data_IF_386985806747
#
_entry.id   IF_386985806747
#
_cell.length_a   1.000
_cell.length_b   1.000
_cell.length_c   1.000
_cell.angle_alpha   90.00
_cell.angle_beta   90.00
_cell.angle_gamma   90.00
#
_symmetry.space_group_name_H-M   'P 1'
#
loop_
_entity.id
_entity.type
_entity.pdbx_description
1 polymer ?
#
# COMPACT_ATOMS: atom_id res chain seq x y z
N UNK A 1 18.59 -41.88 -19.27
CA UNK A 1 17.20 -42.61 -19.17
C UNK A 1 16.05 -41.69 -19.46
N UNK A 2 14.84 -42.31 -20.21
CA UNK A 2 14.18 -41.45 -20.23
C UNK A 2 13.13 -41.12 -19.14
N UNK A 3 12.97 -41.44 -17.99
CA UNK A 3 13.11 -40.86 -16.67
C UNK A 3 13.37 -39.40 -15.88
N UNK A 4 14.27 -39.45 -16.77
CA UNK A 4 15.19 -38.07 -16.11
C UNK A 4 14.65 -36.71 -16.64
N UNK A 5 14.10 -37.19 -18.28
CA UNK A 5 13.84 -35.90 -19.27
C UNK A 5 12.71 -35.30 -19.32
N UNK A 6 11.42 -36.22 -17.93
CA UNK A 6 10.59 -36.16 -18.26
C UNK A 6 10.12 -34.78 -16.61
N UNK A 7 9.76 -33.61 -16.41
CA UNK A 7 9.35 -32.81 -15.62
C UNK A 7 8.10 -33.43 -14.48
N UNK A 8 7.23 -34.14 -14.98
CA UNK A 8 6.39 -35.20 -14.05
C UNK A 8 7.06 -36.14 -13.68
N UNK A 9 8.11 -36.72 -14.09
CA UNK A 9 9.03 -37.82 -13.31
C UNK A 9 9.72 -36.86 -12.39
N UNK A 10 10.27 -36.25 -12.22
CA UNK A 10 11.08 -35.14 -11.59
C UNK A 10 10.51 -34.97 -10.38
N UNK A 11 9.00 -34.65 -10.91
CA UNK A 11 8.26 -33.82 -9.84
C UNK A 11 7.79 -35.19 -8.80
N UNK A 12 7.44 -35.97 -9.46
CA UNK A 12 7.05 -37.71 -8.85
C UNK A 12 8.75 -38.16 -7.94
N UNK A 13 9.50 -38.22 -8.39
CA UNK A 13 10.43 -38.77 -7.27
C UNK A 13 10.75 -37.13 -6.38
N UNK A 14 10.60 -36.17 -6.77
CA UNK A 14 10.71 -35.52 -5.46
C UNK A 14 9.63 -35.78 -4.27
N UNK A 15 8.20 -36.31 -4.90
CA UNK A 15 7.44 -36.07 -3.81
C UNK A 15 7.81 -37.93 -3.35
N UNK A 16 8.29 -38.63 -3.90
CA UNK A 16 8.68 -40.26 -3.41
C UNK A 16 9.72 -40.06 -2.30
N UNK A 17 11.31 -39.10 -2.59
CA UNK A 17 12.09 -39.24 -1.84
C UNK A 17 11.34 -38.28 -0.54
N UNK A 18 10.68 -37.31 -0.26
CA UNK A 18 10.17 -36.72 1.01
C UNK A 18 8.84 -37.66 1.59
N UNK A 19 8.43 -38.91 1.00
CA UNK A 19 7.39 -40.11 1.65
C UNK A 19 8.45 -40.82 2.08
N UNK A 20 9.60 -40.91 1.49
CA UNK A 20 10.32 -42.25 1.60
C UNK A 20 11.48 -41.49 3.14
N UNK A 21 11.37 -40.63 3.77
CA UNK A 21 12.45 -39.80 4.71
C UNK A 21 11.83 -40.81 5.84
N UNK A 22 12.73 -40.36 7.09
CA UNK A 22 12.88 -40.61 8.49
C UNK A 22 11.67 -39.91 8.59
N UNK A 23 10.98 -40.27 10.02
CA UNK A 23 10.15 -39.46 10.37
C UNK A 23 10.67 -38.20 10.91
N UNK A 24 11.81 -38.26 11.54
CA UNK A 24 12.79 -36.96 12.39
C UNK A 24 13.28 -36.02 10.64
N UNK A 25 13.59 -36.49 9.92
CA UNK A 25 13.86 -35.75 8.71
C UNK A 25 12.48 -35.23 7.86
N UNK A 26 11.86 -35.65 7.75
CA UNK A 26 10.33 -35.17 6.79
C UNK A 26 9.95 -34.30 7.95
N UNK A 27 9.70 -34.48 9.40
CA UNK A 27 9.43 -33.57 10.31
C UNK A 27 10.21 -31.93 10.21
N UNK A 28 11.67 -32.27 10.32
CA UNK A 28 12.60 -30.93 10.00
C UNK A 28 12.44 -30.25 8.33
N UNK A 29 12.41 -31.24 7.70
CA UNK A 29 11.77 -30.38 6.08
C UNK A 29 10.33 -29.82 6.61
N UNK A 30 9.02 -30.89 7.02
CA UNK A 30 7.73 -30.04 7.21
C UNK A 30 8.29 -28.44 8.03
N UNK A 31 8.79 -28.63 9.22
CA UNK A 31 8.69 -27.40 9.64
C UNK A 31 9.81 -26.47 9.11
N UNK A 32 10.86 -26.60 8.41
CA UNK A 32 10.97 -25.62 7.77
C UNK A 32 10.44 -24.78 6.20
N UNK A 33 9.53 -26.32 5.46
CA UNK A 33 8.66 -25.72 4.67
C UNK A 33 7.75 -24.85 5.07
N UNK A 34 7.04 -24.88 6.35
CA UNK A 34 6.05 -24.29 7.23
C UNK A 34 6.87 -22.67 7.15
N UNK A 35 7.66 -22.84 7.69
CA UNK A 35 8.28 -21.64 8.15
C UNK A 35 8.59 -20.50 7.23
N UNK A 36 9.23 -21.28 5.45
CA UNK A 36 9.56 -20.59 4.63
C UNK A 36 8.05 -19.70 3.95
N UNK A 37 6.84 -20.79 4.03
CA UNK A 37 5.23 -20.33 3.93
C UNK A 37 5.25 -19.08 4.29
N UNK A 38 5.20 -19.22 6.11
CA UNK A 38 4.50 -17.97 6.87
C UNK A 38 5.39 -16.85 6.63
N UNK A 39 6.80 -16.98 6.27
CA UNK A 39 7.87 -15.67 5.96
C UNK A 39 7.02 -15.42 4.55
N UNK A 40 7.17 -16.46 3.48
CA UNK A 40 6.76 -16.10 2.35
C UNK A 40 5.16 -14.52 2.68
N UNK A 41 4.46 -15.80 3.03
CA UNK A 41 3.09 -14.78 3.47
C UNK A 41 2.58 -13.42 4.51
N UNK A 42 4.00 -13.67 5.06
CA UNK A 42 4.56 -12.28 5.89
C UNK A 42 4.52 -11.30 4.98
N UNK A 43 5.64 -11.00 4.60
CA UNK A 43 6.49 -10.37 3.54
C UNK A 43 5.21 -9.76 2.76
N UNK A 44 4.64 -10.78 1.93
CA UNK A 44 3.64 -10.57 1.20
C UNK A 44 2.50 -9.60 1.74
N UNK A 45 1.82 -10.19 2.54
CA UNK A 45 0.97 -9.36 3.36
C UNK A 45 1.24 -7.94 3.88
N UNK A 46 2.60 -7.87 4.55
CA UNK A 46 2.96 -6.37 4.83
C UNK A 46 3.43 -5.93 3.95
N UNK A 47 3.72 -6.26 2.45
CA UNK A 47 3.59 -5.20 1.33
C UNK A 47 2.17 -4.95 0.62
N UNK A 48 1.44 -5.84 0.69
CA UNK A 48 0.35 -5.45 0.18
C UNK A 48 -0.39 -4.29 1.38
N UNK A 49 -0.42 -4.67 2.42
CA UNK A 49 -0.86 -3.55 4.02
C UNK A 49 -0.32 -2.34 3.53
N UNK A 50 1.08 -2.37 3.41
CA UNK A 50 1.75 -1.18 2.79
C UNK A 50 1.34 0.02 1.89
N UNK A 51 1.21 -1.00 0.56
CA UNK A 51 0.28 -0.32 -0.38
C UNK A 51 -0.76 0.32 -0.26
N UNK A 52 -1.71 -0.53 0.62
CA UNK A 52 -3.24 -0.05 0.67
C UNK A 52 -3.31 1.30 1.35
N UNK A 53 -2.23 1.19 2.64
CA UNK A 53 -1.76 2.77 3.54
C UNK A 53 -1.01 3.94 2.99
N UNK A 54 -0.36 3.41 1.82
CA UNK A 54 0.38 4.33 1.12
C UNK A 54 -0.62 4.99 0.25
N UNK A 55 -1.39 4.46 -0.83
CA UNK A 55 -2.68 5.28 -1.53
C UNK A 55 -3.98 5.76 -0.31
N UNK A 56 -4.26 5.55 0.88
CA UNK A 56 -5.06 6.00 1.56
C UNK A 56 -4.37 7.35 2.14
N UNK A 57 -3.14 7.62 2.64
CA UNK A 57 -2.50 8.29 3.26
C UNK A 57 -2.46 9.51 2.10
N UNK A 58 -2.18 9.09 0.84
CA UNK A 58 -1.76 10.22 -0.27
C UNK A 58 -3.26 10.83 -0.91
N UNK A 59 -4.10 9.76 -0.85
CA UNK A 59 -5.40 9.96 -1.35
C UNK A 59 -6.20 11.75 -0.04
N UNK A 60 -5.90 10.87 0.91
CA UNK A 60 -6.07 11.68 2.02
C UNK A 60 -5.60 13.42 1.85
N UNK A 61 -4.79 13.47 1.75
CA UNK A 61 -3.19 14.23 1.75
C UNK A 61 -3.87 15.17 0.41
N UNK A 62 -3.76 14.37 -0.64
CA UNK A 62 -3.87 14.98 -2.09
C UNK A 62 -5.07 15.76 -1.95
N UNK A 63 -6.28 15.29 -1.40
CA UNK A 63 -7.50 15.70 -1.40
C UNK A 63 -7.86 17.29 -0.07
N UNK A 64 -7.27 16.78 0.82
CA UNK A 64 -7.08 18.00 2.00
C UNK A 64 -6.31 18.77 0.91
N UNK A 65 -5.18 19.25 0.25
CA UNK A 65 -4.47 20.04 -0.33
C UNK A 65 -4.88 20.53 -1.55
N UNK A 66 -5.45 19.55 -1.98
CA UNK A 66 -6.68 20.33 -3.34
C UNK A 66 -7.59 21.28 -3.02
N UNK A 67 -8.08 20.81 -1.55
CA UNK A 67 -9.23 21.53 -1.22
C UNK A 67 -8.82 23.28 -0.90
N UNK A 68 -7.53 23.16 0.02
CA UNK A 68 -6.90 24.44 0.53
C UNK A 68 -6.82 24.98 -0.97
N UNK A 69 -5.89 24.55 -2.15
CA UNK A 69 -5.72 25.48 -2.64
C UNK A 69 -6.81 25.88 -3.82
N UNK A 70 -7.84 25.25 -4.25
CA UNK A 70 -9.32 25.82 -4.26
C UNK A 70 -9.75 26.98 -3.50
N UNK A 71 -9.62 26.82 -2.19
CA UNK A 71 -9.81 27.98 -0.96
C UNK A 71 -9.43 29.23 -1.37
N UNK A 72 -7.61 28.79 -1.90
CA UNK A 72 -6.82 30.08 -1.87
C UNK A 72 -6.94 30.51 -3.05
N UNK A 73 -7.63 29.85 -3.89
CA UNK A 73 -7.92 30.15 -5.51
C UNK A 73 -8.67 31.15 -5.48
N UNK A 74 -10.24 30.55 -4.88
CA UNK A 74 -11.30 31.05 -4.68
C UNK A 74 -11.52 32.80 -3.87
N UNK A 75 -10.35 32.65 -2.85
CA UNK A 75 -10.08 33.73 -1.73
C UNK A 75 -9.26 35.20 -3.01
N UNK A 76 -8.55 34.32 -3.96
CA UNK A 76 -7.78 35.64 -4.82
C UNK A 76 -9.34 36.07 -5.75
N UNK A 77 -10.02 35.20 -6.25
CA UNK A 77 -10.99 35.76 -7.13
C UNK A 77 -11.67 36.53 -6.47
N UNK A 78 -12.28 36.62 -5.28
CA UNK A 78 -12.72 37.22 -4.51
C UNK A 78 -12.46 38.59 -3.84
N UNK A 79 -11.45 38.81 -3.84
CA UNK A 79 -10.22 39.74 -3.31
C UNK A 79 -10.34 40.89 -4.41
N UNK A 80 -10.32 40.01 -5.82
CA UNK A 80 -9.99 40.77 -6.97
C UNK A 80 -11.63 41.77 -7.19
N UNK A 81 -12.33 40.99 -7.28
CA UNK A 81 -13.83 41.25 -7.04
C UNK A 81 -14.24 42.43 -6.40
N UNK A 82 -13.47 42.89 -5.21
CA UNK A 82 -13.79 43.54 -4.28
C UNK A 82 -14.42 42.92 -2.85
N UNK A 83 -14.87 42.09 -2.77
CA UNK A 83 -15.34 41.25 -1.25
C UNK A 83 -14.93 41.83 -0.37
N UNK A 84 -15.25 42.05 0.81
CA UNK A 84 -14.84 42.25 2.52
C UNK A 84 -14.45 41.08 2.66
N UNK A 85 -12.66 41.45 3.25
CA UNK A 85 -12.02 40.10 3.23
C UNK A 85 -13.03 39.39 4.68
N UNK A 86 -13.81 39.66 5.16
CA UNK A 86 -14.61 38.96 6.36
C UNK A 86 -15.62 38.12 5.63
N UNK A 87 -16.27 38.42 4.57
CA UNK A 87 -16.86 37.73 4.02
C UNK A 87 -16.16 36.16 3.02
N UNK A 88 -15.12 37.03 2.65
CA UNK A 88 -14.41 35.75 2.37
C UNK A 88 -13.76 34.78 3.36
N UNK A 89 -13.39 35.22 4.10
CA UNK A 89 -13.08 34.19 5.63
C UNK A 89 -14.05 33.50 5.65
N UNK A 90 -15.38 33.73 5.45
CA UNK A 90 -16.75 33.12 6.14
C UNK A 90 -16.97 32.17 4.94
N UNK A 91 -16.30 32.49 3.53
CA UNK A 91 -17.04 31.74 2.06
C UNK A 91 -15.97 30.75 1.99
N UNK A 92 -14.89 30.58 2.68
CA UNK A 92 -13.43 30.36 2.20
C UNK A 92 -12.85 29.38 3.20
N UNK A 93 -13.27 29.74 4.58
CA UNK A 93 -12.48 28.72 5.55
C UNK A 93 -11.47 29.06 6.13
N UNK A 94 -11.16 30.38 4.95
CA UNK A 94 -9.09 30.98 5.33
C UNK A 94 -9.00 32.05 6.22
N UNK A 95 -8.16 31.94 7.30
CA UNK A 95 -7.98 33.14 8.25
C UNK A 95 -8.25 34.42 7.48
N UNK A 96 -8.48 35.34 8.44
CA UNK A 96 -8.14 37.01 7.59
C UNK A 96 -7.04 37.21 7.31
N UNK A 97 -5.76 36.65 8.05
CA UNK A 97 -4.10 36.58 7.90
C UNK A 97 -3.62 36.06 6.66
N UNK A 98 -4.16 34.92 6.51
CA UNK A 98 -3.76 34.19 5.30
C UNK A 98 -4.73 35.10 3.73
N UNK A 99 -5.75 35.46 3.95
CA UNK A 99 -6.71 36.16 2.51
C UNK A 99 -6.08 37.78 2.49
N UNK A 100 -5.42 38.40 3.76
CA UNK A 100 -4.67 39.77 3.45
C UNK A 100 -3.15 39.75 2.96
N UNK A 101 -2.70 38.20 2.66
CA UNK A 101 -1.22 37.80 2.25
C UNK A 101 -1.38 37.21 1.03
N UNK A 102 -2.93 36.72 0.25
CA UNK A 102 -2.90 36.68 -1.12
C UNK A 102 -2.77 37.89 -2.23
#
# INVERSE_FOLDING_TARGET
MLAESSEMMRKANATINIMEMSPRDKWLYDSRMKYEHDRASCINEGYRQGIVQGEIKGRKQGFADGSYQKALETAIAFKKMGIAIEKIAEGTGLSKEEIEKL
#
